data_IF_249781361948
#
_entry.id   IF_249781361948
#
_cell.length_a   1.000
_cell.length_b   1.000
_cell.length_c   1.000
_cell.angle_alpha   90.00
_cell.angle_beta   90.00
_cell.angle_gamma   90.00
#
_symmetry.space_group_name_H-M   'P 1'
#
loop_
_entity.id
_entity.type
_entity.pdbx_description
1 polymer ?
#
# COMPACT_ATOMS: atom_id res chain seq x y z
N UNK A 1 1.42 -37.94 -31.96
CA UNK A 1 2.22 -38.07 -30.94
C UNK A 1 3.07 -37.00 -30.48
N UNK A 2 3.02 -36.23 -29.40
CA UNK A 2 3.54 -35.59 -28.93
C UNK A 2 5.24 -36.35 -28.64
N UNK A 3 6.64 -35.98 -28.93
CA UNK A 3 7.62 -36.42 -28.81
C UNK A 3 8.08 -36.05 -27.39
N UNK A 4 8.08 -37.19 -26.62
CA UNK A 4 7.62 -36.58 -25.41
C UNK A 4 9.61 -36.67 -25.02
N UNK A 5 9.62 -35.34 -24.14
CA UNK A 5 10.76 -34.62 -23.89
C UNK A 5 11.62 -35.97 -23.14
N UNK A 6 12.77 -36.72 -23.64
CA UNK A 6 13.11 -37.81 -22.38
C UNK A 6 14.73 -37.96 -22.40
N UNK A 7 15.39 -36.54 -23.12
CA UNK A 7 16.62 -36.74 -22.54
C UNK A 7 17.09 -35.44 -21.99
N UNK A 8 17.95 -35.43 -21.25
CA UNK A 8 18.81 -34.20 -20.58
C UNK A 8 19.04 -33.13 -21.72
N UNK A 9 19.51 -33.01 -22.45
CA UNK A 9 19.70 -31.99 -23.76
C UNK A 9 18.52 -31.34 -23.91
N UNK A 10 17.44 -32.56 -24.35
CA UNK A 10 15.83 -31.81 -24.64
C UNK A 10 15.61 -31.29 -23.75
N UNK A 11 15.70 -31.69 -21.96
CA UNK A 11 15.46 -30.95 -21.14
C UNK A 11 15.72 -29.65 -21.14
N UNK A 12 17.25 -29.45 -21.28
CA UNK A 12 18.25 -28.24 -21.33
C UNK A 12 17.20 -27.03 -22.26
N UNK A 13 17.39 -27.55 -23.39
CA UNK A 13 16.82 -26.98 -24.49
C UNK A 13 15.52 -26.47 -24.44
N UNK A 14 14.55 -26.77 -23.50
CA UNK A 14 13.47 -26.84 -23.39
C UNK A 14 13.55 -25.38 -22.50
N UNK A 15 13.94 -25.62 -21.43
CA UNK A 15 14.35 -24.97 -19.80
C UNK A 15 14.79 -23.45 -20.45
N UNK A 16 15.58 -23.37 -21.61
CA UNK A 16 16.09 -22.42 -22.33
C UNK A 16 15.53 -21.52 -23.09
N UNK A 17 14.18 -22.02 -23.71
CA UNK A 17 13.59 -21.18 -24.50
C UNK A 17 13.09 -20.18 -24.38
N UNK A 18 13.62 -19.19 -24.87
CA UNK A 18 12.93 -17.73 -24.42
C UNK A 18 11.45 -17.51 -24.72
N UNK A 19 10.60 -17.25 -23.61
CA UNK A 19 9.31 -17.04 -23.46
C UNK A 19 9.23 -15.32 -22.71
N UNK A 20 7.86 -15.24 -22.62
CA UNK A 20 7.63 -13.69 -21.78
C UNK A 20 8.13 -14.08 -20.53
N UNK A 21 7.80 -14.89 -19.78
CA UNK A 21 7.81 -15.63 -18.28
C UNK A 21 9.58 -15.35 -18.63
N UNK A 22 10.26 -15.95 -18.79
CA UNK A 22 11.54 -16.07 -18.81
C UNK A 22 12.27 -14.47 -18.89
N UNK A 23 11.96 -13.71 -19.71
CA UNK A 23 12.15 -11.97 -20.15
C UNK A 23 11.70 -11.50 -18.93
N UNK A 24 11.07 -11.42 -18.31
CA UNK A 24 10.25 -11.02 -17.23
C UNK A 24 11.59 -10.97 -16.02
N UNK A 25 11.91 -12.36 -15.57
CA UNK A 25 12.60 -12.58 -15.07
C UNK A 25 14.14 -12.14 -14.87
N UNK A 26 14.53 -11.78 -16.11
CA UNK A 26 15.28 -11.56 -17.08
C UNK A 26 15.45 -9.52 -16.40
N UNK A 27 14.26 -9.06 -16.35
CA UNK A 27 14.28 -7.69 -15.81
C UNK A 27 14.20 -7.50 -14.92
N UNK A 28 13.40 -8.49 -13.97
CA UNK A 28 13.68 -8.56 -12.49
C UNK A 28 14.96 -7.99 -11.46
N UNK A 29 15.80 -9.34 -11.88
CA UNK A 29 16.78 -9.23 -11.39
C UNK A 29 18.81 -8.62 -12.04
N UNK A 30 19.33 -8.47 -11.34
CA UNK A 30 20.25 -7.74 -12.15
C UNK A 30 21.18 -8.45 -12.67
N UNK A 31 21.17 -7.47 -13.21
CA UNK A 31 22.14 -8.18 -14.74
C UNK A 31 21.42 -9.37 -15.54
N UNK A 32 20.24 -9.17 -15.24
CA UNK A 32 19.47 -10.45 -15.51
C UNK A 32 19.83 -12.24 -15.36
N UNK A 33 20.56 -12.01 -14.40
CA UNK A 33 21.24 -12.91 -14.14
C UNK A 33 20.09 -13.97 -12.64
N UNK A 34 19.56 -15.07 -13.22
CA UNK A 34 19.39 -15.75 -11.84
C UNK A 34 19.24 -17.36 -11.76
N UNK A 35 18.88 -17.90 -10.55
CA UNK A 35 19.19 -19.43 -11.13
C UNK A 35 18.38 -19.94 -10.88
N UNK A 36 17.77 -20.71 -11.46
CA UNK A 36 16.27 -21.64 -11.84
C UNK A 36 16.19 -22.52 -10.75
N UNK A 37 15.22 -22.80 -10.35
CA UNK A 37 14.88 -23.97 -9.12
C UNK A 37 14.05 -24.97 -10.04
N UNK A 38 14.37 -26.38 -9.94
CA UNK A 38 13.71 -26.99 -10.27
C UNK A 38 12.80 -27.30 -12.10
N UNK A 39 14.34 -26.71 -12.85
CA UNK A 39 13.98 -26.30 -14.07
C UNK A 39 13.27 -27.00 -15.23
N UNK A 40 13.47 -28.51 -14.98
CA UNK A 40 13.04 -29.31 -15.56
C UNK A 40 12.36 -30.21 -15.10
N UNK A 41 11.40 -29.35 -14.04
CA UNK A 41 9.78 -30.39 -13.97
C UNK A 41 9.23 -30.50 -14.66
N UNK A 42 8.27 -31.21 -14.80
CA UNK A 42 7.22 -31.51 -15.94
C UNK A 42 5.78 -31.89 -15.22
N UNK A 43 5.04 -31.56 -16.29
CA UNK A 43 3.36 -31.70 -16.27
C UNK A 43 2.77 -32.37 -17.46
N UNK A 44 3.04 -33.56 -17.20
CA UNK A 44 2.81 -34.56 -18.42
C UNK A 44 3.82 -34.41 -19.43
N UNK A 45 3.71 -33.95 -20.29
CA UNK A 45 4.84 -34.67 -21.98
C UNK A 45 5.44 -32.46 -21.88
N UNK A 46 4.93 -31.77 -21.26
CA UNK A 46 5.90 -30.27 -20.98
C UNK A 46 6.19 -29.80 -20.06
N UNK A 47 7.69 -29.13 -19.93
CA UNK A 47 7.83 -28.63 -18.38
C UNK A 47 6.40 -27.74 -17.38
N UNK A 48 6.22 -27.41 -16.43
CA UNK A 48 5.43 -27.23 -15.35
C UNK A 48 4.78 -26.05 -15.84
N UNK A 49 5.61 -24.79 -16.61
CA UNK A 49 4.38 -23.98 -17.00
C UNK A 49 4.87 -22.60 -16.03
N UNK A 50 6.08 -22.66 -15.08
CA UNK A 50 5.81 -21.69 -14.71
C UNK A 50 7.71 -22.08 -14.45
N UNK A 51 8.34 -20.70 -14.43
CA UNK A 51 9.94 -20.70 -14.28
C UNK A 51 10.06 -19.95 -12.65
N UNK A 52 10.77 -21.06 -11.95
CA UNK A 52 11.00 -20.55 -10.13
C UNK A 52 12.55 -19.94 -9.75
N UNK A 53 12.63 -19.23 -9.50
CA UNK A 53 13.94 -18.74 -9.50
C UNK A 53 14.60 -17.98 -8.23
N UNK A 54 15.75 -17.78 -8.23
CA UNK A 54 16.42 -17.10 -7.12
C UNK A 54 17.44 -16.34 -7.74
N UNK A 55 17.55 -14.67 -7.29
CA UNK A 55 19.15 -13.83 -7.59
C UNK A 55 18.72 -12.88 -6.82
N UNK A 56 19.54 -11.73 -7.63
CA UNK A 56 19.44 -10.55 -6.70
C UNK A 56 19.03 -9.33 -7.30
N UNK A 57 18.51 -8.19 -6.41
CA UNK A 57 17.85 -7.10 -6.90
C UNK A 57 18.29 -5.97 -5.98
N UNK A 58 19.33 -5.32 -6.75
CA UNK A 58 19.94 -4.32 -6.11
C UNK A 58 21.05 -4.70 -5.17
N UNK A 59 21.31 -5.99 -5.67
CA UNK A 59 22.17 -6.41 -4.38
C UNK A 59 21.49 -7.44 -3.25
N UNK A 60 20.34 -7.09 -3.43
CA UNK A 60 19.82 -8.12 -2.30
C UNK A 60 19.05 -9.24 -2.72
N UNK A 61 19.08 -10.32 -2.09
CA UNK A 61 18.31 -11.75 -2.31
C UNK A 61 16.96 -11.91 -2.54
N UNK A 62 16.12 -12.33 -3.84
CA UNK A 62 15.04 -12.45 -3.81
C UNK A 62 14.61 -13.59 -4.73
N UNK A 63 13.61 -14.24 -4.37
CA UNK A 63 12.92 -15.74 -4.29
C UNK A 63 11.68 -14.97 -5.93
N UNK A 64 11.60 -15.58 -6.76
CA UNK A 64 10.58 -15.27 -7.52
C UNK A 64 10.51 -16.53 -8.49
N UNK A 65 8.67 -16.05 -9.03
CA UNK A 65 8.38 -17.11 -9.90
C UNK A 65 7.21 -16.78 -11.00
N UNK A 66 7.78 -16.93 -12.38
CA UNK A 66 6.88 -16.33 -13.40
C UNK A 66 5.72 -17.24 -13.91
N UNK A 67 4.74 -16.95 -14.15
CA UNK A 67 4.16 -18.20 -14.89
C UNK A 67 4.25 -17.91 -16.89
N UNK A 68 4.16 -18.60 -17.37
CA UNK A 68 4.39 -19.50 -18.96
C UNK A 68 3.19 -19.84 -19.57
N UNK A 69 2.26 -18.51 -20.03
CA UNK A 69 0.57 -18.97 -20.88
C UNK A 69 1.09 -19.58 -22.25
N UNK A 70 2.37 -19.83 -22.35
CA UNK A 70 2.34 -20.47 -23.82
C UNK A 70 2.40 -22.43 -23.45
N UNK A 71 2.32 -22.16 -22.17
CA UNK A 71 1.97 -23.52 -21.31
C UNK A 71 0.65 -23.53 -20.90
N UNK A 72 -0.04 -23.93 -21.39
CA UNK A 72 -2.06 -24.53 -20.83
C UNK A 72 -2.39 -23.27 -20.80
N UNK A 73 -1.89 -22.02 -21.12
CA UNK A 73 -2.70 -20.77 -20.86
C UNK A 73 -2.35 -20.80 -19.84
N UNK A 74 -1.01 -20.78 -18.90
CA UNK A 74 -0.75 -20.33 -17.92
C UNK A 74 -1.29 -21.37 -16.68
N UNK A 75 -2.15 -22.04 -17.01
CA UNK A 75 -3.37 -22.59 -16.25
C UNK A 75 -2.22 -23.30 -14.76
N UNK A 76 -2.77 -23.17 -13.73
CA UNK A 76 -2.12 -23.51 -12.58
C UNK A 76 -2.23 -25.08 -12.63
N UNK A 77 -1.30 -26.20 -13.07
CA UNK A 77 -1.40 -27.85 -12.33
C UNK A 77 -0.34 -27.83 -10.97
N UNK A 78 -1.10 -29.07 -10.76
CA UNK A 78 0.02 -29.93 -9.65
C UNK A 78 1.21 -29.80 -9.41
N UNK A 79 2.06 -29.63 -10.95
CA UNK A 79 3.24 -29.44 -10.86
C UNK A 79 3.75 -28.28 -10.72
N UNK A 80 3.60 -27.28 -10.95
CA UNK A 80 3.27 -25.58 -11.50
C UNK A 80 3.17 -25.70 -9.48
N UNK A 81 1.98 -25.28 -9.16
CA UNK A 81 2.12 -25.26 -7.65
C UNK A 81 2.94 -25.99 -6.71
N UNK A 82 3.49 -26.72 -7.00
CA UNK A 82 4.78 -27.56 -6.36
C UNK A 82 5.96 -27.12 -6.57
N UNK A 83 6.33 -26.20 -7.57
CA UNK A 83 7.82 -25.30 -7.84
C UNK A 83 7.05 -23.80 -7.11
N UNK A 84 6.14 -23.25 -7.38
CA UNK A 84 5.73 -22.28 -6.92
C UNK A 84 5.97 -22.57 -5.22
N UNK A 85 5.51 -23.68 -4.51
CA UNK A 85 5.40 -23.63 -3.04
C UNK A 85 6.97 -23.79 -2.70
N UNK A 86 7.25 -24.46 -3.50
CA UNK A 86 8.90 -24.30 -3.28
C UNK A 86 10.03 -23.23 -2.80
N UNK A 87 9.61 -22.11 -3.79
CA UNK A 87 9.63 -20.86 -3.40
C UNK A 87 8.92 -20.20 -2.04
N UNK A 88 7.98 -20.13 -1.99
CA UNK A 88 7.86 -19.92 -0.38
C UNK A 88 8.26 -20.42 0.71
N UNK A 89 8.86 -21.95 0.78
CA UNK A 89 8.94 -22.63 1.20
C UNK A 89 10.51 -22.14 1.82
N UNK A 90 10.85 -21.67 1.18
CA UNK A 90 12.72 -21.11 0.60
C UNK A 90 12.71 -19.75 1.21
N UNK A 91 12.05 -18.86 0.73
CA UNK A 91 11.54 -17.84 1.76
C UNK A 91 11.34 -17.73 3.27
N UNK A 92 10.37 -18.70 3.63
CA UNK A 92 10.11 -19.08 5.13
C UNK A 92 11.44 -19.20 5.77
N UNK A 93 11.98 -20.08 5.46
CA UNK A 93 13.87 -20.78 5.76
C UNK A 93 14.64 -19.48 5.48
N UNK A 94 14.32 -18.39 4.80
CA UNK A 94 15.63 -17.65 4.87
C UNK A 94 15.37 -16.06 5.10
N UNK A 95 13.72 -16.32 5.61
CA UNK A 95 13.41 -14.46 5.81
C UNK A 95 13.48 -13.37 4.34
N UNK A 96 13.56 -13.99 2.79
CA UNK A 96 13.53 -13.42 2.02
C UNK A 96 12.77 -13.19 1.23
N UNK A 97 12.17 -11.89 0.57
CA UNK A 97 10.91 -11.41 -0.23
C UNK A 97 10.89 -12.28 -1.14
N UNK A 98 9.85 -12.45 -1.82
CA UNK A 98 9.06 -13.18 -2.74
C UNK A 98 8.24 -12.15 -3.98
N UNK A 99 8.40 -12.27 -5.15
CA UNK A 99 8.07 -11.53 -6.31
C UNK A 99 7.23 -12.59 -7.19
N UNK A 100 5.87 -12.63 -7.38
CA UNK A 100 5.12 -13.24 -8.10
C UNK A 100 4.77 -12.72 -9.35
N UNK A 101 4.94 -13.28 -10.53
CA UNK A 101 5.08 -12.60 -12.06
C UNK A 101 3.69 -13.43 -12.43
N UNK A 102 2.83 -12.91 -12.54
CA UNK A 102 1.70 -13.69 -12.82
C UNK A 102 0.78 -13.64 -14.52
N UNK A 103 0.94 -14.49 -15.41
CA UNK A 103 0.56 -14.81 -16.65
C UNK A 103 -0.67 -15.88 -16.53
N UNK A 104 -2.02 -16.53 -16.24
CA UNK A 104 -2.46 -17.34 -15.72
C UNK A 104 -4.04 -17.42 -15.74
N UNK A 105 -4.88 -18.13 -16.77
CA UNK A 105 -6.29 -18.21 -16.63
C UNK A 105 -6.81 -18.99 -15.64
N UNK A 106 -5.99 -19.52 -14.77
CA UNK A 106 -6.40 -19.50 -13.16
C UNK A 106 -6.02 -21.14 -12.93
N UNK A 107 -7.25 -22.34 -12.59
CA UNK A 107 -6.92 -23.64 -12.20
C UNK A 107 -7.06 -24.41 -13.61
N UNK A 108 -6.08 -25.04 -13.67
CA UNK A 108 -6.33 -25.78 -15.10
C UNK A 108 -7.46 -27.05 -15.01
N UNK A 109 -7.98 -27.03 -15.78
CA UNK A 109 -9.54 -28.14 -15.61
C UNK A 109 -9.46 -28.80 -15.48
N UNK A 110 -8.21 -29.87 -16.46
CA UNK A 110 -8.28 -30.60 -16.21
C UNK A 110 -7.65 -31.75 -15.03
N UNK A 111 -6.72 -30.96 -14.39
CA UNK A 111 -5.97 -31.04 -12.94
C UNK A 111 -7.61 -31.33 -12.49
N UNK A 112 -8.43 -30.76 -12.75
CA UNK A 112 -9.63 -30.90 -11.14
C UNK A 112 -9.36 -30.38 -10.03
N UNK A 113 -10.02 -31.06 -8.92
CA UNK A 113 -10.14 -30.77 -7.84
C UNK A 113 -8.58 -30.70 -7.36
N UNK A 114 -7.70 -31.67 -8.26
CA UNK A 114 -6.11 -31.41 -7.50
C UNK A 114 -5.29 -30.04 -7.75
N UNK A 115 -5.82 -29.05 -8.87
CA UNK A 115 -5.85 -27.48 -9.30
C UNK A 115 -6.25 -26.95 -8.12
N UNK A 116 -7.12 -26.81 -7.46
CA UNK A 116 -7.65 -26.68 -6.54
C UNK A 116 -7.47 -26.53 -5.33
N UNK A 117 -6.89 -27.92 -4.65
CA UNK A 117 -5.86 -28.47 -3.37
C UNK A 117 -4.60 -27.32 -3.67
N UNK A 118 -4.01 -27.42 -4.98
CA UNK A 118 -2.90 -26.65 -4.95
C UNK A 118 -2.93 -24.90 -4.95
N UNK A 119 -3.87 -24.26 -5.23
CA UNK A 119 -4.42 -23.17 -4.89
C UNK A 119 -4.43 -22.54 -3.19
N UNK A 120 -5.08 -23.86 -2.85
CA UNK A 120 -5.48 -23.82 -0.97
C UNK A 120 -4.13 -23.46 -0.46
N UNK A 121 -3.12 -24.50 -0.92
CA UNK A 121 -1.57 -24.54 -0.52
C UNK A 121 -1.13 -23.39 -0.75
N UNK A 122 -1.13 -23.11 -1.78
CA UNK A 122 -0.47 -21.17 -2.44
C UNK A 122 -1.13 -20.49 -1.26
N UNK A 123 -2.09 -20.51 -0.89
CA UNK A 123 -3.09 -19.16 -0.19
C UNK A 123 -2.61 -19.11 1.25
N UNK A 124 -2.40 -20.89 1.77
CA UNK A 124 -2.09 -21.03 3.20
C UNK A 124 -0.77 -20.43 3.30
N UNK A 125 0.45 -20.77 1.99
CA UNK A 125 1.94 -19.81 1.83
C UNK A 125 2.21 -18.32 1.77
N UNK A 126 0.86 -17.66 0.98
CA UNK A 126 1.46 -16.73 1.20
C UNK A 126 0.56 -16.09 2.18
N UNK A 127 -0.51 -16.23 3.05
CA UNK A 127 -1.28 -16.27 4.41
C UNK A 127 -0.13 -16.14 5.53
N UNK A 128 0.58 -17.51 5.49
CA UNK A 128 1.87 -17.65 7.03
C UNK A 128 3.00 -16.71 6.50
N UNK A 129 2.92 -16.29 5.17
CA UNK A 129 4.09 -15.11 5.29
C UNK A 129 3.89 -14.10 4.91
N UNK A 130 2.69 -13.48 5.46
CA UNK A 130 1.71 -12.00 5.34
C UNK A 130 2.36 -11.51 6.55
N UNK A 131 3.40 -10.60 6.22
CA UNK A 131 4.16 -9.78 7.48
C UNK A 131 5.20 -10.40 7.96
N UNK A 132 5.59 -11.10 7.21
CA UNK A 132 7.06 -12.16 7.48
C UNK A 132 8.26 -11.76 6.29
N UNK A 133 7.83 -11.69 5.30
CA UNK A 133 8.54 -11.20 4.01
C UNK A 133 7.69 -10.85 3.33
N UNK A 134 8.48 -9.44 2.41
CA UNK A 134 7.68 -8.62 1.70
C UNK A 134 6.86 -10.18 0.41
N UNK A 135 5.65 -9.58 -0.09
CA UNK A 135 5.22 -10.23 -1.55
C UNK A 135 4.63 -9.47 -2.26
N UNK A 136 5.43 -9.24 -3.23
CA UNK A 136 4.74 -8.51 -4.37
C UNK A 136 4.45 -9.07 -5.77
N UNK A 137 3.00 -8.77 -6.18
CA UNK A 137 2.71 -9.45 -7.10
C UNK A 137 3.23 -8.49 -8.60
N UNK A 138 3.18 -9.14 -9.53
CA UNK A 138 2.62 -8.03 -10.89
C UNK A 138 1.78 -9.54 -12.06
N UNK A 139 0.93 -8.70 -12.31
CA UNK A 139 0.02 -8.63 -12.97
C UNK A 139 0.50 -8.41 -14.70
N UNK A 140 1.25 -9.55 -15.49
CA UNK A 140 1.49 -9.14 -16.64
C UNK A 140 0.93 -9.60 -17.65
N UNK A 141 -0.01 -9.93 -17.55
CA UNK A 141 -0.89 -10.61 -18.76
C UNK A 141 -2.39 -11.00 -17.98
N UNK A 142 -2.97 -12.04 -18.35
CA UNK A 142 -4.21 -12.37 -17.79
C UNK A 142 -4.22 -12.90 -16.08
N UNK A 143 -4.63 -12.57 -15.61
CA UNK A 143 -4.62 -12.98 -14.14
C UNK A 143 -6.14 -13.61 -13.60
N UNK A 144 -6.82 -14.38 -13.52
CA UNK A 144 -8.16 -14.86 -13.64
C UNK A 144 -8.59 -16.27 -12.53
N UNK A 145 -9.73 -15.72 -11.50
CA UNK A 145 -10.20 -17.05 -10.52
C UNK A 145 -9.17 -16.70 -9.57
N UNK A 146 -8.76 -17.94 -9.28
CA UNK A 146 -7.71 -18.37 -8.22
C UNK A 146 -6.72 -17.34 -8.30
N UNK A 147 -6.04 -17.38 -9.67
CA UNK A 147 -4.60 -16.72 -9.75
C UNK A 147 -4.70 -15.52 -9.16
N UNK A 148 -6.28 -14.75 -9.29
CA UNK A 148 -6.36 -13.39 -9.43
C UNK A 148 -6.63 -13.26 -7.65
N UNK A 149 -6.96 -13.66 -7.30
CA UNK A 149 -7.00 -14.43 -5.28
C UNK A 149 -5.60 -14.33 -4.54
N UNK A 150 -4.67 -15.22 -5.42
CA UNK A 150 -3.31 -15.76 -4.90
C UNK A 150 -2.33 -14.21 -5.07
N UNK A 151 -2.76 -13.63 -6.29
CA UNK A 151 -2.11 -12.35 -6.59
C UNK A 151 -2.41 -11.12 -6.20
N UNK A 152 -3.47 -11.25 -5.15
CA UNK A 152 -4.04 -10.34 -4.47
C UNK A 152 -4.01 -10.21 -3.05
N UNK A 153 -3.60 -11.64 -2.49
CA UNK A 153 -3.21 -11.86 -1.17
C UNK A 153 -1.37 -11.54 -0.90
N UNK A 154 -0.70 -10.33 -1.80
CA UNK A 154 0.21 -9.86 -1.63
C UNK A 154 0.24 -8.88 -0.89
N UNK A 155 1.57 -8.00 -0.76
CA UNK A 155 1.39 -6.73 0.29
C UNK A 155 1.05 -5.73 -0.65
N UNK A 156 1.50 -6.14 -2.54
CA UNK A 156 1.18 -5.12 -3.14
C UNK A 156 1.10 -5.60 -4.36
N UNK A 157 -0.10 -4.98 -5.20
CA UNK A 157 0.04 -5.68 -6.58
C UNK A 157 0.35 -4.68 -7.60
N UNK A 158 0.77 -4.96 -8.46
CA UNK A 158 1.51 -4.25 -9.69
C UNK A 158 0.86 -4.97 -11.18
N UNK A 159 0.49 -3.67 -12.04
CA UNK A 159 -0.03 -4.24 -12.99
C UNK A 159 0.07 -3.65 -14.64
N UNK A 160 0.13 -4.41 -15.14
CA UNK A 160 0.56 -4.05 -16.91
C UNK A 160 -1.01 -3.21 -17.45
N UNK A 161 -0.78 -2.27 -18.10
CA UNK A 161 -1.93 -1.43 -18.76
C UNK A 161 -2.68 -2.75 -19.48
N UNK A 162 -2.37 -3.58 -20.16
CA UNK A 162 -2.96 -4.38 -21.22
C UNK A 162 -3.33 -5.60 -20.27
N UNK A 163 -3.01 -5.62 -19.16
CA UNK A 163 -3.37 -6.98 -18.49
C UNK A 163 -4.99 -6.66 -17.78
N UNK A 164 -5.11 -8.24 -17.21
CA UNK A 164 -6.56 -8.38 -16.73
C UNK A 164 -6.78 -9.07 -15.51
N UNK A 165 -7.44 -8.25 -14.53
CA UNK A 165 -7.31 -8.56 -13.34
C UNK A 165 -8.32 -8.97 -12.91
N UNK A 166 -9.38 -10.11 -12.74
CA UNK A 166 -10.47 -10.47 -12.84
C UNK A 166 -10.64 -12.15 -11.86
N UNK A 167 -12.15 -12.68 -11.28
CA UNK A 167 -12.55 -13.58 -10.67
C UNK A 167 -12.55 -14.05 -11.93
N UNK A 168 -14.24 -13.89 -12.71
CA UNK A 168 -14.50 -14.13 -13.62
C UNK A 168 -15.28 -13.53 -14.68
N UNK A 169 -15.02 -13.93 -16.09
CA UNK A 169 -15.42 -12.92 -16.80
C UNK A 169 -16.60 -12.32 -16.45
N UNK A 170 -16.81 -10.82 -17.09
CA UNK A 170 -18.06 -10.21 -16.94
C UNK A 170 -18.20 -9.20 -17.84
N UNK A 171 -19.52 -9.13 -18.69
CA UNK A 171 -19.59 -8.60 -19.80
C UNK A 171 -19.83 -6.95 -19.87
N UNK A 172 -20.50 -6.65 -18.04
CA UNK A 172 -20.57 -5.56 -17.68
C UNK A 172 -19.83 -4.83 -17.10
N UNK A 173 -18.62 -5.20 -16.94
CA UNK A 173 -17.57 -4.88 -16.30
C UNK A 173 -16.64 -5.18 -16.67
N UNK A 174 -15.85 -4.40 -17.12
CA UNK A 174 -13.97 -4.19 -17.85
C UNK A 174 -13.15 -4.74 -16.96
N UNK A 175 -12.51 -5.94 -16.86
CA UNK A 175 -11.35 -6.75 -16.11
C UNK A 175 -10.04 -6.21 -16.58
N UNK A 176 -10.23 -4.50 -16.66
CA UNK A 176 -8.69 -4.29 -16.94
C UNK A 176 -7.71 -3.61 -16.01
N UNK A 177 -6.70 -3.30 -16.48
CA UNK A 177 -5.95 -2.53 -14.86
C UNK A 177 -6.23 -1.22 -14.81
N UNK A 178 -6.93 -0.44 -15.51
CA UNK A 178 -7.94 0.71 -14.82
C UNK A 178 -8.63 0.46 -14.22
N UNK A 179 -9.81 -0.66 -14.12
CA UNK A 179 -10.74 -0.81 -13.23
C UNK A 179 -10.21 -2.19 -11.90
N UNK A 180 -8.98 -2.32 -12.59
CA UNK A 180 -8.15 -2.84 -10.79
C UNK A 180 -7.46 -1.37 -9.91
N UNK A 181 -7.20 -0.75 -10.65
CA UNK A 181 -6.65 0.74 -9.95
C UNK A 181 -7.74 1.22 -9.08
N UNK A 182 -8.85 1.24 -9.66
CA UNK A 182 -10.06 2.23 -9.15
C UNK A 182 -10.97 1.66 -8.00
N UNK A 183 -10.76 -0.11 -8.18
CA UNK A 183 -11.58 -0.67 -7.08
C UNK A 183 -10.42 -0.95 -5.79
N UNK A 184 -8.94 -0.47 -5.94
CA UNK A 184 -8.23 -0.99 -5.22
C UNK A 184 -7.07 -1.95 -5.11
N UNK A 185 -7.73 -3.05 -5.97
CA UNK A 185 -6.91 -4.05 -5.97
C UNK A 185 -5.25 -4.18 -6.73
N UNK A 186 -5.02 -3.14 -7.94
CA UNK A 186 -4.12 -2.33 -8.45
C UNK A 186 -3.51 -1.23 -7.19
N UNK A 187 -2.12 -1.54 -6.85
CA UNK A 187 -1.50 -0.56 -6.27
C UNK A 187 -1.04 0.49 -7.93
N UNK A 188 -0.41 -0.18 -8.58
CA UNK A 188 0.24 0.84 -9.71
C UNK A 188 0.11 0.02 -11.20
N UNK A 189 -0.60 1.29 -11.98
CA UNK A 189 -0.75 0.71 -13.34
C UNK A 189 0.61 0.70 -14.47
N UNK A 190 0.99 0.19 -14.76
CA UNK A 190 2.41 0.31 -15.66
C UNK A 190 2.04 -0.08 -17.45
N UNK A 191 2.78 1.09 -18.13
CA UNK A 191 2.29 1.24 -19.42
C UNK A 191 2.24 -0.22 -20.23
N UNK A 192 3.49 -0.74 -19.72
CA UNK A 192 3.73 -3.04 -20.29
C UNK A 192 4.09 -3.45 -18.72
N UNK A 193 4.36 -4.97 -19.19
CA UNK A 193 4.99 -5.86 -18.38
C UNK A 193 6.29 -5.84 -17.65
N UNK A 194 7.21 -5.32 -18.74
CA UNK A 194 8.80 -4.52 -18.33
C UNK A 194 8.06 -3.70 -16.99
N UNK A 195 7.86 -2.70 -17.62
CA UNK A 195 7.60 -1.15 -16.47
C UNK A 195 6.92 -1.58 -15.37
N UNK A 196 6.05 -2.88 -15.56
CA UNK A 196 5.20 -3.44 -14.25
C UNK A 196 6.25 -4.17 -13.37
N UNK A 197 7.63 -4.80 -13.71
CA UNK A 197 8.28 -5.36 -13.42
C UNK A 197 9.23 -4.33 -12.45
N UNK A 198 9.72 -2.78 -13.01
CA UNK A 198 10.74 -2.35 -12.86
C UNK A 198 9.92 -1.42 -11.53
N UNK A 199 8.58 -0.71 -11.79
CA UNK A 199 8.02 -0.65 -10.27
C UNK A 199 7.79 -1.84 -9.32
N UNK A 200 7.88 -2.94 -9.27
CA UNK A 200 7.52 -4.09 -8.71
C UNK A 200 9.39 -3.74 -7.62
N UNK A 201 10.20 -3.55 -8.30
CA UNK A 201 11.56 -3.71 -8.02
C UNK A 201 11.74 -2.22 -7.25
N UNK A 202 11.11 -0.92 -7.84
CA UNK A 202 11.26 0.17 -6.61
C UNK A 202 10.37 -0.38 -5.62
N UNK A 203 9.43 -0.96 -5.63
CA UNK A 203 8.68 -1.16 -4.22
C UNK A 203 9.60 -1.90 -3.14
N UNK A 204 9.89 -3.22 -3.74
CA UNK A 204 10.81 -4.11 -3.45
C UNK A 204 11.76 -3.17 -2.59
N UNK A 205 12.77 -2.43 -3.33
CA UNK A 205 13.77 -2.00 -2.68
C UNK A 205 13.35 -1.00 -1.45
N UNK A 206 12.48 -0.45 -1.73
CA UNK A 206 11.89 0.54 -0.25
C UNK A 206 11.52 -0.38 1.09
N UNK A 207 11.10 -1.63 0.99
CA UNK A 207 11.10 -2.88 1.70
C UNK A 207 12.22 -3.23 2.64
N UNK A 208 11.98 -3.53 3.87
CA UNK A 208 13.46 -4.37 4.18
C UNK A 208 13.30 -5.86 3.94
N UNK A 209 14.41 -6.72 4.21
CA UNK A 209 14.19 -7.70 3.78
C UNK A 209 13.38 -8.90 4.26
N UNK A 210 12.83 -8.87 5.56
CA UNK A 210 11.74 -9.33 6.47
C UNK A 210 11.33 -8.44 7.68
N UNK A 211 10.49 -8.82 8.14
CA UNK A 211 10.43 -7.99 9.34
C UNK A 211 11.21 -7.69 10.79
N UNK A 212 11.70 -8.62 10.55
CA UNK A 212 13.20 -8.59 11.67
C UNK A 212 14.37 -7.49 11.27
N UNK A 213 14.20 -7.43 9.81
CA UNK A 213 15.06 -6.30 9.16
C UNK A 213 15.46 -5.06 9.71
N UNK A 214 15.96 -4.36 9.46
CA UNK A 214 15.71 -2.83 9.56
C UNK A 214 15.50 -2.14 8.14
N UNK A 215 14.59 -1.46 8.29
CA UNK A 215 14.11 -0.32 6.97
C UNK A 215 15.59 0.35 6.33
N UNK A 216 15.63 0.22 5.15
CA UNK A 216 16.61 0.05 3.84
C UNK A 216 17.19 1.82 4.43
N UNK A 217 18.32 1.96 3.77
CA UNK A 217 19.25 3.26 4.00
C UNK A 217 19.68 3.46 3.01
N UNK A 218 19.52 4.56 2.29
CA UNK A 218 19.75 5.28 0.71
C UNK A 218 20.91 6.71 1.21
N UNK A 219 21.97 6.73 -0.20
CA UNK A 219 22.21 7.99 -0.01
C UNK A 219 21.25 8.60 -0.47
N UNK A 220 21.20 10.03 -0.05
CA UNK A 220 19.77 11.38 -0.47
C UNK A 220 19.90 12.28 -0.83
N UNK A 221 18.90 12.72 -1.93
CA UNK A 221 19.53 14.51 -2.06
C UNK A 221 18.16 15.03 -1.53
N UNK A 222 18.65 16.47 -0.98
CA UNK A 222 17.35 17.19 -0.45
C UNK A 222 16.33 17.54 -1.54
N UNK A 223 15.38 17.56 -1.45
CA UNK A 223 14.24 18.23 -2.15
C UNK A 223 14.17 19.39 -2.60
N UNK A 224 14.15 19.62 -3.72
CA UNK A 224 14.13 21.03 -4.54
C UNK A 224 13.05 21.71 -4.70
N UNK A 225 11.58 20.76 -4.70
CA UNK A 225 10.49 21.32 -4.22
C UNK A 225 10.25 22.35 -2.92
N UNK A 226 9.31 23.37 -3.09
CA UNK A 226 9.04 24.26 -1.97
C UNK A 226 7.70 23.45 -1.36
N UNK A 227 7.12 23.23 -0.12
CA UNK A 227 6.30 22.98 0.68
C UNK A 227 5.00 22.95 -0.25
N UNK A 228 4.46 22.44 -0.87
CA UNK A 228 3.03 22.56 -1.68
C UNK A 228 1.94 23.00 -0.45
N UNK A 229 0.43 22.94 -0.50
CA UNK A 229 -0.55 22.81 0.16
C UNK A 229 -1.58 21.42 -0.01
N UNK A 230 -1.17 21.03 -1.05
CA UNK A 230 -1.12 19.68 -1.49
C UNK A 230 -0.62 18.20 -1.04
N UNK A 231 -2.12 17.31 -1.25
CA UNK A 231 -0.89 15.83 -0.61
C UNK A 231 0.40 15.54 -1.50
N UNK A 232 0.60 15.71 -2.49
CA UNK A 232 1.58 15.45 -3.99
C UNK A 232 2.78 16.22 -3.75
N UNK A 233 1.68 17.93 -3.46
CA UNK A 233 3.17 18.92 -3.14
C UNK A 233 3.90 18.57 -2.02
N UNK A 234 3.44 18.34 -0.65
CA UNK A 234 3.46 18.30 0.45
C UNK A 234 4.39 16.62 0.30
N UNK A 235 4.30 15.86 -0.05
CA UNK A 235 5.35 14.90 0.12
C UNK A 235 6.20 14.63 -0.79
N UNK A 236 6.65 15.36 -2.02
CA UNK A 236 7.89 15.62 -2.40
C UNK A 236 8.85 16.78 -2.33
N UNK A 237 8.21 17.55 -1.41
CA UNK A 237 8.84 18.86 -0.79
C UNK A 237 9.49 18.18 0.62
N UNK A 238 8.64 17.39 1.07
CA UNK A 238 9.59 16.87 2.52
C UNK A 238 10.45 15.88 2.23
N UNK A 239 9.67 14.41 1.53
CA UNK A 239 10.81 13.61 1.38
C UNK A 239 11.90 13.81 0.32
N UNK A 240 12.62 12.89 0.40
CA UNK A 240 13.92 13.07 -0.20
C UNK A 240 13.56 12.88 -1.95
N UNK A 241 14.76 14.02 -2.63
CA UNK A 241 14.65 14.18 -4.07
C UNK A 241 14.43 12.50 -4.53
N UNK A 242 13.07 13.30 -5.53
CA UNK A 242 12.84 11.38 -6.45
C UNK A 242 12.88 10.34 -5.78
N UNK A 243 11.89 10.23 -4.28
CA UNK A 243 12.26 8.85 -4.10
C UNK A 243 11.00 8.79 -3.72
N UNK A 244 9.43 9.47 -4.31
CA UNK A 244 8.56 8.92 -3.59
C UNK A 244 7.91 8.19 -4.80
N UNK A 245 6.79 7.45 -4.38
CA UNK A 245 6.18 6.42 -4.85
C UNK A 245 4.82 6.82 -4.34
N UNK A 246 4.11 7.04 -5.15
CA UNK A 246 2.76 6.89 -4.73
C UNK A 246 2.44 5.65 -5.17
N UNK A 247 0.67 4.55 -4.20
CA UNK A 247 0.37 3.69 -4.75
C UNK A 247 -0.94 4.20 -3.87
N UNK A 248 -1.67 3.36 -4.96
CA UNK A 248 -3.21 3.08 -4.75
C UNK A 248 -3.23 4.78 -5.53
N UNK A 249 -3.27 5.57 -6.75
CA UNK A 249 -3.23 6.71 -6.75
C UNK A 249 -4.86 7.11 -7.55
N UNK A 250 -5.53 5.69 -7.72
CA UNK A 250 -7.02 5.72 -8.41
C UNK A 250 -7.82 5.32 -7.71
N UNK A 251 -7.79 4.76 -6.21
CA UNK A 251 -8.22 4.23 -5.39
C UNK A 251 -8.55 5.04 -4.20
N UNK A 252 -9.48 5.29 -3.56
CA UNK A 252 -9.35 6.44 -2.69
C UNK A 252 -9.44 7.90 -2.75
N UNK A 253 -9.17 8.59 -3.63
CA UNK A 253 -8.64 9.92 -4.16
C UNK A 253 -8.36 10.70 -3.31
N UNK A 254 -10.03 11.27 -2.44
CA UNK A 254 -9.39 12.50 -1.44
C UNK A 254 -7.70 11.70 -0.65
N UNK A 255 -7.41 10.72 -0.79
CA UNK A 255 -6.08 10.49 0.17
C UNK A 255 -5.10 10.20 -0.18
N UNK A 256 -4.05 10.37 -0.04
CA UNK A 256 -2.20 10.24 -0.89
C UNK A 256 -1.77 8.73 0.01
N UNK A 257 -1.26 7.98 -0.65
CA UNK A 257 -0.11 6.80 -0.01
C UNK A 257 1.17 6.68 -0.60
N UNK A 258 2.09 6.75 0.00
CA UNK A 258 3.24 6.62 -0.85
C UNK A 258 4.59 5.94 -0.27
N UNK A 259 5.25 5.34 -0.75
CA UNK A 259 6.54 4.69 0.24
C UNK A 259 7.76 5.69 -0.62
N UNK A 260 8.04 6.55 0.36
CA UNK A 260 9.48 7.47 0.12
C UNK A 260 10.94 7.01 1.07
N UNK A 261 11.99 7.84 1.10
CA UNK A 261 12.70 8.12 1.93
C UNK A 261 12.49 9.16 2.77
N UNK A 262 12.95 9.17 3.72
CA UNK A 262 13.44 10.84 4.41
C UNK A 262 14.75 10.65 5.31
N UNK A 263 15.58 11.52 4.75
CA UNK A 263 17.01 11.39 5.37
C UNK A 263 18.00 10.07 4.94
N UNK A 264 17.56 9.68 3.77
CA UNK A 264 17.75 8.15 2.93
C UNK A 264 17.32 7.02 3.64
N UNK A 265 16.13 6.97 4.92
CA UNK A 265 15.90 5.60 5.93
C UNK A 265 14.07 6.08 4.96
N UNK A 266 13.91 4.95 4.35
CA UNK A 266 12.23 4.60 4.21
C UNK A 266 11.00 4.90 5.03
N UNK A 267 10.25 5.47 4.48
CA UNK A 267 9.31 6.02 5.16
C UNK A 267 8.03 5.35 4.38
N UNK A 268 6.79 5.48 5.18
CA UNK A 268 5.35 5.36 4.31
C UNK A 268 5.00 6.69 4.84
N UNK A 269 4.59 7.45 3.47
CA UNK A 269 3.39 8.59 3.69
C UNK A 269 1.95 8.71 3.19
N UNK A 270 1.51 9.02 4.16
CA UNK A 270 0.07 9.47 4.17
C UNK A 270 -0.61 10.95 4.05
N UNK A 271 -1.35 11.42 2.94
CA UNK A 271 -1.47 12.66 3.02
C UNK A 271 -3.01 12.50 2.74
N UNK A 272 -3.69 13.79 3.64
CA UNK A 272 -5.29 14.04 2.70
C UNK A 272 -5.29 15.23 1.99
N UNK A 273 -6.23 15.85 1.27
CA UNK A 273 -6.76 16.84 0.05
C UNK A 273 -5.93 16.86 -0.83
N UNK A 274 -5.87 15.61 -1.13
CA UNK A 274 -5.73 15.48 -2.69
C UNK A 274 -6.38 15.63 -3.92
N UNK A 275 -7.71 15.16 -3.93
CA UNK A 275 -8.84 16.04 -4.78
C UNK A 275 -9.75 16.22 -4.14
N UNK A 276 -10.25 16.19 -3.21
CA UNK A 276 -11.26 16.44 -1.91
C UNK A 276 -10.62 16.50 -0.73
N UNK A 277 -11.47 17.08 -0.21
CA UNK A 277 -11.47 17.72 1.35
C UNK A 277 -11.76 16.73 2.71
N UNK A 278 -12.51 16.06 1.98
CA UNK A 278 -13.52 14.64 3.00
C UNK A 278 -13.22 13.21 2.28
N UNK A 279 -12.37 12.75 3.42
CA UNK A 279 -11.66 11.20 3.10
C UNK A 279 -13.96 10.35 2.57
N UNK A 280 -13.53 9.27 2.29
CA UNK A 280 -14.68 8.20 1.68
C UNK A 280 -14.06 7.12 2.63
N UNK A 281 -14.97 6.17 2.59
CA UNK A 281 -15.10 4.75 3.06
C UNK A 281 -13.29 4.34 1.87
N UNK A 282 -13.67 4.25 1.34
CA UNK A 282 -12.45 3.63 0.03
C UNK A 282 -10.93 4.37 0.80
N UNK A 283 -11.18 5.44 0.67
CA UNK A 283 -10.15 6.35 1.52
C UNK A 283 -9.55 5.88 2.96
N UNK A 284 -10.24 5.66 3.99
CA UNK A 284 -10.34 5.03 5.11
C UNK A 284 -9.91 3.42 4.86
N UNK A 285 -9.68 2.79 3.78
CA UNK A 285 -9.53 1.66 3.98
C UNK A 285 -8.54 1.24 2.98
N UNK A 286 -7.94 2.22 2.13
CA UNK A 286 -6.55 2.38 1.64
C UNK A 286 -5.68 3.02 2.52
N UNK A 287 -5.81 4.01 3.64
CA UNK A 287 -4.76 4.51 4.43
C UNK A 287 -4.70 3.18 5.84
N UNK A 288 -5.62 2.26 5.77
CA UNK A 288 -5.43 1.19 6.93
C UNK A 288 -4.69 -0.14 6.68
N UNK A 289 -4.72 -0.17 5.21
CA UNK A 289 -4.44 -1.15 4.63
C UNK A 289 -2.87 -1.09 4.51
N UNK A 290 -2.39 0.55 4.15
CA UNK A 290 -1.55 0.53 3.89
C UNK A 290 -0.32 0.63 5.09
N UNK A 291 -0.91 1.55 6.15
CA UNK A 291 -0.36 1.44 7.62
C UNK A 291 -0.28 0.45 8.18
N UNK A 292 -1.09 -0.64 7.97
CA UNK A 292 -0.80 -2.35 8.49
C UNK A 292 0.30 -2.40 7.74
N UNK A 293 0.58 -2.44 6.49
CA UNK A 293 1.58 -2.85 5.83
C UNK A 293 3.08 -2.08 6.15
N UNK A 294 3.05 -1.34 7.06
CA UNK A 294 4.45 -0.26 7.06
C UNK A 294 4.28 -0.74 8.77
N UNK A 295 3.27 -0.83 9.38
CA UNK A 295 3.82 -1.40 10.22
C UNK A 295 4.02 -2.86 10.61
N UNK A 296 3.99 -4.13 9.80
CA UNK A 296 4.55 -5.20 9.21
C UNK A 296 5.73 -5.28 9.21
N UNK A 297 6.60 -4.37 8.88
CA UNK A 297 7.83 -3.90 8.00
C UNK A 297 8.43 -2.96 9.03
N UNK A 298 7.84 -2.33 10.41
CA UNK A 298 8.38 -1.20 11.09
C UNK A 298 8.69 0.20 10.70
N UNK A 299 8.40 0.09 9.16
CA UNK A 299 8.79 1.34 8.78
C UNK A 299 7.78 2.79 8.90
N UNK A 300 8.40 3.73 9.37
CA UNK A 300 8.14 4.77 10.25
C UNK A 300 6.49 5.17 9.49
N UNK A 301 5.57 5.59 9.62
CA UNK A 301 4.68 6.42 8.96
C UNK A 301 4.48 7.63 9.33
N UNK A 302 4.51 8.79 8.47
CA UNK A 302 4.06 9.82 8.69
C UNK A 302 2.91 10.58 7.78
N UNK A 303 2.11 11.45 8.77
CA UNK A 303 0.92 11.75 8.11
C UNK A 303 0.52 13.12 7.86
N UNK A 304 0.27 13.65 7.20
CA UNK A 304 -0.05 15.03 6.58
C UNK A 304 -1.61 15.50 6.60
N UNK A 305 -1.92 15.90 7.79
CA UNK A 305 -3.50 15.96 7.49
C UNK A 305 -4.06 17.07 7.05
N UNK A 306 -4.78 17.22 6.31
CA UNK A 306 -5.79 18.90 6.12
C UNK A 306 -6.93 18.05 5.81
N UNK A 307 -7.86 18.35 6.10
CA UNK A 307 -9.52 17.31 6.21
C UNK A 307 -10.48 18.03 7.16
N UNK A 308 -11.47 18.20 6.08
CA UNK A 308 -12.82 18.67 7.02
C UNK A 308 -13.24 17.11 7.56
N UNK A 309 -13.39 16.63 7.39
CA UNK A 309 -13.47 15.11 8.51
C UNK A 309 -13.78 14.15 7.17
N UNK A 310 -14.60 13.05 7.46
CA UNK A 310 -15.63 12.27 6.71
C UNK A 310 -16.45 12.60 5.73
N UNK A 311 -16.84 12.17 4.83
CA UNK A 311 -17.95 12.32 3.90
C UNK A 311 -19.22 11.75 4.54
N UNK A 312 -20.24 12.05 4.66
CA UNK A 312 -21.52 11.73 5.45
C UNK A 312 -22.07 12.02 4.41
N UNK A 313 -23.06 11.34 3.65
CA UNK A 313 -24.21 11.36 2.75
C UNK A 313 -24.78 10.41 2.47
N UNK A 314 -25.88 10.01 2.20
CA UNK A 314 -27.29 9.04 2.44
C UNK A 314 -26.82 8.02 1.84
N UNK A 315 -25.66 7.55 0.85
CA UNK A 315 -25.48 6.70 0.07
C UNK A 315 -24.20 6.11 1.11
N UNK A 316 -23.17 7.42 1.51
CA UNK A 316 -22.36 6.64 2.27
C UNK A 316 -22.70 6.11 3.44
N UNK A 317 -23.74 6.61 4.24
CA UNK A 317 -24.39 6.31 5.23
C UNK A 317 -24.82 4.79 5.18
N UNK A 318 -25.79 4.59 4.09
CA UNK A 318 -26.30 3.56 3.68
C UNK A 318 -25.49 2.44 3.94
N UNK A 319 -23.96 2.19 3.53
CA UNK A 319 -23.27 1.46 2.63
C UNK A 319 -22.63 1.17 4.24
N UNK A 320 -22.56 2.05 5.45
CA UNK A 320 -21.80 1.86 6.65
C UNK A 320 -20.69 2.18 6.87
N UNK A 321 -20.26 3.43 6.22
CA UNK A 321 -19.21 3.78 6.29
C UNK A 321 -18.65 3.93 7.89
N UNK A 322 -18.87 4.57 8.51
CA UNK A 322 -18.84 4.20 10.06
C UNK A 322 -17.62 2.83 10.37
N UNK A 323 -18.02 1.62 9.67
CA UNK A 323 -17.36 0.28 9.76
C UNK A 323 -15.64 0.75 9.35
N UNK A 324 -15.57 1.65 8.14
CA UNK A 324 -14.21 1.80 7.33
C UNK A 324 -13.71 2.69 8.27
N UNK A 325 -14.26 3.97 8.88
CA UNK A 325 -13.63 4.73 9.71
C UNK A 325 -13.32 4.10 11.29
N UNK A 326 -13.62 3.60 11.76
CA UNK A 326 -13.51 2.71 12.79
C UNK A 326 -12.19 1.49 12.39
N UNK A 327 -12.51 0.88 11.48
CA UNK A 327 -11.20 0.24 10.74
C UNK A 327 -9.85 0.96 10.40
N UNK A 328 -10.07 2.63 10.11
CA UNK A 328 -8.76 3.47 10.04
C UNK A 328 -8.05 3.35 11.03
N UNK A 329 -8.92 4.08 12.77
CA UNK A 329 -8.60 4.50 14.06
C UNK A 329 -8.13 3.04 14.35
N UNK A 330 -8.47 2.17 14.17
CA UNK A 330 -7.77 0.57 14.89
C UNK A 330 -6.49 0.35 14.11
N UNK A 331 -6.39 0.37 12.69
CA UNK A 331 -5.34 0.37 12.17
C UNK A 331 -4.23 1.22 12.82
N UNK A 332 -4.18 2.51 12.72
CA UNK A 332 -3.69 3.27 13.31
C UNK A 332 -2.82 2.87 15.23
N UNK A 333 -4.32 2.75 15.92
CA UNK A 333 -4.06 2.36 17.34
C UNK A 333 -3.77 1.10 17.49
N UNK A 334 -3.02 -0.05 16.74
CA UNK A 334 -2.84 -0.99 16.80
C UNK A 334 -1.11 -0.62 16.41
N UNK A 335 -1.03 -0.26 15.23
CA UNK A 335 0.42 -0.08 14.57
C UNK A 335 1.55 0.22 15.95
N UNK A 336 2.54 -0.29 15.50
CA UNK A 336 3.39 -0.48 16.89
C UNK A 336 5.07 0.76 16.32
N UNK A 337 5.18 0.63 15.01
CA UNK A 337 5.88 1.40 13.99
C UNK A 337 5.86 2.78 14.21
N UNK A 338 7.03 3.88 14.32
CA UNK A 338 6.77 5.21 14.25
C UNK A 338 6.09 5.51 13.65
N UNK A 339 5.02 7.29 14.61
CA UNK A 339 3.96 7.25 13.75
C UNK A 339 3.90 9.26 14.34
N UNK A 340 3.79 9.93 12.99
CA UNK A 340 4.34 11.36 13.38
C UNK A 340 3.10 11.73 12.10
N UNK A 341 2.48 13.30 13.23
CA UNK A 341 1.65 13.32 12.30
C UNK A 341 2.14 15.09 12.27
N UNK A 342 1.43 15.75 11.31
CA UNK A 342 1.32 16.87 10.83
C UNK A 342 0.40 17.68 10.03
N UNK A 343 -0.72 18.24 11.45
CA UNK A 343 -1.77 19.36 11.01
C UNK A 343 -1.67 20.39 10.14
N UNK A 344 -1.70 20.28 8.39
CA UNK A 344 -0.99 21.02 7.38
C UNK A 344 -2.16 22.05 7.17
N UNK A 345 -3.38 21.77 7.67
CA UNK A 345 -4.44 22.46 7.42
C UNK A 345 -5.88 22.57 8.49
N UNK A 346 -6.69 21.90 7.71
CA UNK A 346 -8.39 21.79 8.84
C UNK A 346 -7.73 20.08 9.53
N UNK A 347 -8.44 19.75 10.54
CA UNK A 347 -8.70 17.99 11.36
C UNK A 347 -9.72 18.27 11.83
N UNK A 348 -10.80 18.39 11.57
CA UNK A 348 -12.12 18.23 12.32
C UNK A 348 -12.43 17.14 13.20
N UNK A 349 -13.31 16.92 14.23
CA UNK A 349 -14.05 15.88 14.41
C UNK A 349 -13.34 14.25 14.49
N UNK A 350 -13.48 13.37 14.26
CA UNK A 350 -12.84 12.16 13.72
C UNK A 350 -12.33 12.13 13.46
N UNK A 351 -11.74 12.40 12.06
CA UNK A 351 -10.44 12.08 11.36
C UNK A 351 -9.20 12.74 11.87
N UNK A 352 -9.57 14.23 13.05
CA UNK A 352 -8.13 14.25 13.92
C UNK A 352 -8.40 13.29 14.47
N UNK A 353 -8.73 12.66 15.20
CA UNK A 353 -8.45 11.30 16.27
C UNK A 353 -7.47 10.19 15.36
N UNK A 354 -8.30 9.82 14.15
CA UNK A 354 -7.82 9.11 13.42
C UNK A 354 -6.53 9.30 12.71
N UNK A 355 -6.14 10.82 12.66
CA UNK A 355 -4.92 10.46 11.43
C UNK A 355 -4.14 11.32 12.34
N UNK A 356 -4.25 12.09 13.47
CA UNK A 356 -3.35 13.20 14.33
C UNK A 356 -3.56 12.68 15.94
N UNK A 357 -4.19 12.09 16.49
CA UNK A 357 -4.95 12.02 17.70
C UNK A 357 -3.77 11.83 18.55
N UNK A 358 -3.18 12.26 19.40
CA UNK A 358 -1.76 12.27 20.12
C UNK A 358 -1.97 10.78 21.18
N UNK A 359 -3.65 10.83 21.28
CA UNK A 359 -3.57 9.66 22.62
C UNK A 359 -4.27 8.36 21.86
N UNK A 360 -4.59 8.46 20.92
CA UNK A 360 -5.10 7.34 20.17
C UNK A 360 -3.70 6.90 18.81
N UNK A 361 -3.34 7.43 18.00
CA UNK A 361 -2.26 7.44 16.64
C UNK A 361 -1.15 7.67 16.73
N UNK A 362 -0.90 8.96 16.96
CA UNK A 362 -0.06 9.84 16.65
C UNK A 362 0.79 9.65 17.93
N UNK A 363 2.47 9.21 17.56
CA UNK A 363 3.95 9.39 19.00
C UNK A 363 4.00 10.55 19.04
N UNK A 364 3.69 11.47 18.18
CA UNK A 364 4.49 12.68 18.09
C UNK A 364 3.58 13.66 17.16
N UNK A 365 2.22 14.80 17.25
CA UNK A 365 1.76 15.44 16.41
C UNK A 365 2.14 17.18 17.33
N UNK A 366 2.01 17.62 15.62
CA UNK A 366 2.41 18.91 15.57
C UNK A 366 1.44 19.17 14.43
N UNK A 367 1.27 21.14 14.35
CA UNK A 367 0.65 21.74 13.44
C UNK A 367 1.65 23.10 13.04
N UNK A 368 0.84 23.21 11.80
CA UNK A 368 1.65 24.75 11.18
C UNK A 368 0.60 25.21 12.02
N UNK A 369 1.35 26.68 11.95
CA UNK A 369 0.59 27.96 12.65
C UNK A 369 -0.92 28.14 12.21
N UNK A 370 -1.48 28.19 10.88
CA UNK A 370 -2.37 28.35 9.92
C UNK A 370 -3.34 26.97 10.22
N UNK A 371 -3.19 25.97 11.09
CA UNK A 371 -4.43 24.58 11.05
C UNK A 371 -5.18 25.08 12.15
N UNK A 372 -6.33 24.63 11.59
CA UNK A 372 -7.56 24.47 12.28
C UNK A 372 -8.37 23.24 12.78
N UNK A 373 -7.96 23.60 14.28
CA UNK A 373 -8.47 22.09 14.76
C UNK A 373 -9.46 21.94 15.91
N UNK A 374 -10.54 21.19 15.30
CA UNK A 374 -12.14 21.44 16.29
C UNK A 374 -12.37 20.60 15.96
N UNK A 375 -13.64 20.15 17.29
CA UNK A 375 -14.62 18.90 17.48
C UNK A 375 -15.69 18.87 16.24
N UNK A 376 -16.08 20.19 15.47
CA UNK A 376 -16.99 20.43 14.33
C UNK A 376 -16.26 21.43 13.50
N UNK A 377 -16.24 21.37 12.26
CA UNK A 377 -15.99 22.52 11.64
C UNK A 377 -16.79 24.43 12.14
N UNK A 378 -16.17 25.00 11.76
CA UNK A 378 -16.12 26.18 12.17
C UNK A 378 -17.74 26.87 12.17
N UNK A 379 -17.73 27.01 10.65
CA UNK A 379 -19.19 27.23 9.96
C UNK A 379 -20.39 25.61 10.96
N UNK A 380 -20.06 24.72 11.14
CA UNK A 380 -21.21 23.81 12.03
C UNK A 380 -21.06 24.32 13.61
N UNK A 381 -20.30 24.55 13.61
CA UNK A 381 -19.58 24.90 15.31
C UNK A 381 -20.74 26.16 15.74
N UNK A 382 -20.84 26.75 14.85
CA UNK A 382 -21.07 28.48 15.51
C UNK A 382 -22.57 28.53 15.43
N UNK A 383 -23.48 27.48 14.02
CA UNK A 383 -24.65 27.01 14.59
C UNK A 383 -25.04 26.77 15.84
N UNK A 384 -24.55 25.53 16.36
CA UNK A 384 -24.24 25.14 17.62
C UNK A 384 -24.49 26.24 18.89
N UNK A 385 -23.48 26.75 18.82
CA UNK A 385 -22.96 27.69 19.86
C UNK A 385 -23.93 28.79 19.84
N UNK A 386 -23.82 29.73 19.04
CA UNK A 386 -24.43 31.05 18.40
C UNK A 386 -25.77 30.82 17.67
N UNK A 387 -26.26 30.16 17.89
CA UNK A 387 -27.56 29.82 17.42
C UNK A 387 -28.26 30.72 17.32
N UNK A 388 -29.05 32.12 18.26
CA UNK A 388 -29.58 33.23 18.96
C UNK A 388 -29.19 34.08 18.28
N UNK A 389 -27.45 34.47 18.23
CA UNK A 389 -27.10 35.80 17.36
C UNK A 389 -27.48 35.27 15.71
N UNK A 390 -27.20 34.26 15.39
CA UNK A 390 -27.44 33.61 13.89
C UNK A 390 -29.18 34.18 13.28
N UNK A 391 -29.78 33.78 14.40
CA UNK A 391 -31.67 33.96 14.43
C UNK A 391 -32.11 35.17 13.82
N UNK A 392 -30.98 36.42 14.86
CA UNK A 392 -31.07 37.67 14.14
C UNK A 392 -30.83 38.53 13.38
N UNK A 393 -29.88 37.80 12.49
CA UNK A 393 -28.83 38.12 11.25
C UNK A 393 -30.15 38.79 10.18
N UNK A 394 -29.36 39.70 9.50
CA UNK A 394 -30.25 40.16 8.20
C UNK A 394 -29.56 39.16 6.90
N UNK A 395 -28.28 38.98 7.22
CA UNK A 395 -27.80 38.43 6.56
C UNK A 395 -27.24 36.89 7.07
N UNK A 396 -27.88 36.17 7.22
CA UNK A 396 -27.26 34.89 7.86
C UNK A 396 -25.83 34.27 7.28
N UNK A 397 -25.64 34.31 6.01
CA UNK A 397 -25.05 33.95 5.35
C UNK A 397 -23.14 34.61 6.13
N UNK A 398 -23.35 35.65 5.43
CA UNK A 398 -22.52 36.77 5.95
C UNK A 398 -22.06 36.87 7.38
N UNK A 399 -23.03 36.72 8.19
CA UNK A 399 -22.81 36.65 9.93
C UNK A 399 -22.26 35.17 10.18
N UNK A 400 -22.81 34.11 9.48
CA UNK A 400 -22.31 33.12 9.51
C UNK A 400 -20.40 32.73 10.06
N UNK A 401 -20.35 33.09 8.41
CA UNK A 401 -19.11 33.09 7.90
C UNK A 401 -18.08 34.17 9.15
N UNK A 402 -18.75 35.08 8.97
CA UNK A 402 -17.92 35.86 10.57
C UNK A 402 -17.59 35.48 11.76
N UNK A 403 -18.54 34.55 12.14
CA UNK A 403 -18.39 34.09 13.32
C UNK A 403 -18.00 33.03 13.34
N UNK A 404 -17.69 32.03 12.72
CA UNK A 404 -16.66 31.11 12.08
C UNK A 404 -15.19 31.08 12.09
N UNK A 405 -14.95 32.62 11.26
CA UNK A 405 -13.48 32.85 11.24
C UNK A 405 -13.62 33.27 12.69
N UNK A 406 -14.08 34.03 13.09
CA UNK A 406 -13.86 34.09 15.08
C UNK A 406 -13.84 32.78 15.80
N UNK A 407 -14.49 31.99 15.46
CA UNK A 407 -14.29 30.85 16.35
C UNK A 407 -12.95 30.30 15.76
N UNK A 408 -12.71 30.28 14.60
CA UNK A 408 -11.75 29.34 14.21
C UNK A 408 -10.24 30.11 14.79
N UNK A 409 -10.17 31.29 14.83
CA UNK A 409 -9.39 31.76 15.55
C UNK A 409 -9.14 31.63 16.78
N UNK A 410 -10.14 31.87 17.73
CA UNK A 410 -10.07 31.88 19.42
C UNK A 410 -10.52 30.75 19.84
N UNK A 411 -11.20 29.39 18.89
CA UNK A 411 -11.16 28.19 19.96
C UNK A 411 -10.94 27.15 18.99
N UNK A 412 -10.20 27.14 17.97
CA UNK A 412 -9.77 26.11 17.01
C UNK A 412 -8.52 26.30 16.19
N UNK A 413 -7.91 27.39 16.82
CA UNK A 413 -6.41 27.73 15.74
C UNK A 413 -5.07 26.51 16.86
N UNK A 414 -4.79 26.42 15.63
CA UNK A 414 -2.97 25.41 16.39
C UNK A 414 -2.71 25.90 17.91
N UNK A 415 -2.37 27.13 18.21
CA UNK A 415 -2.38 27.85 19.37
C UNK A 415 -3.28 27.55 20.89
N UNK A 416 -4.78 27.17 20.25
CA UNK A 416 -5.21 26.70 21.13
C UNK A 416 -5.79 25.06 21.37
N UNK A 417 -4.97 24.50 20.33
CA UNK A 417 -4.86 22.81 20.14
C UNK A 417 -3.72 22.56 20.77
N UNK A 418 -2.50 23.14 20.98
CA UNK A 418 -1.42 23.19 21.81
C UNK A 418 -1.60 23.59 23.17
N UNK A 419 -1.84 24.38 23.31
CA UNK A 419 -2.53 25.02 24.75
C UNK A 419 -3.62 23.65 25.00
N UNK A 420 -4.31 23.38 24.81
CA UNK A 420 -5.11 22.12 25.13
C UNK A 420 -4.02 20.02 25.44
N UNK A 421 -3.25 20.58 24.72
CA UNK A 421 -2.17 19.20 24.99
C UNK A 421 -2.66 18.51 23.71
N UNK A 422 -3.36 19.07 22.57
CA UNK A 422 -3.41 18.18 21.19
C UNK A 422 -2.60 18.02 20.61
N UNK A 423 -1.88 19.04 20.14
CA UNK A 423 -0.73 18.79 19.67
C UNK A 423 1.02 18.64 20.71
N UNK A 424 1.78 18.35 20.42
CA UNK A 424 2.95 18.60 20.64
C UNK A 424 4.38 19.28 20.62
N UNK A 425 3.85 20.18 18.95
CA UNK A 425 4.50 21.82 18.98
C UNK A 425 3.74 22.60 17.82
N UNK A 426 3.86 23.61 17.26
CA UNK A 426 3.46 24.10 16.12
C UNK A 426 5.22 24.88 15.73
N UNK A 427 4.97 24.51 13.98
CA UNK A 427 6.15 24.15 13.16
C UNK A 427 5.77 25.41 11.88
N UNK A 428 6.81 25.77 11.37
CA UNK A 428 6.44 26.28 10.29
C UNK A 428 6.80 25.20 9.34
N UNK A 429 6.28 25.50 7.89
CA UNK A 429 6.21 24.85 6.89
C UNK A 429 7.95 24.45 6.31
N UNK A 430 8.36 25.25 6.43
CA UNK A 430 9.99 24.99 6.14
C UNK A 430 11.12 23.62 7.02
N UNK A 431 10.09 23.70 8.46
CA UNK A 431 10.55 23.00 9.36
C UNK A 431 10.12 21.62 9.53
N UNK A 432 9.22 21.45 8.65
CA UNK A 432 8.60 20.15 8.71
C UNK A 432 9.50 19.12 8.46
N UNK A 433 10.28 19.27 7.81
CA UNK A 433 11.14 18.30 6.82
C UNK A 433 12.27 17.52 8.17
N UNK A 434 13.22 18.62 8.88
CA UNK A 434 13.97 18.49 9.97
C UNK A 434 13.30 17.99 10.37
N UNK A 435 12.08 19.00 11.35
CA UNK A 435 11.23 18.21 12.57
C UNK A 435 10.88 16.42 12.26
N UNK A 436 10.41 16.22 11.05
CA UNK A 436 9.90 14.67 11.34
C UNK A 436 11.38 13.82 11.10
N UNK A 437 12.74 14.57 10.40
CA UNK A 437 13.97 13.10 10.23
C UNK A 437 14.20 13.26 11.96
N UNK A 438 14.38 14.43 13.03
CA UNK A 438 14.85 14.50 14.49
C UNK A 438 14.04 13.69 15.01
N UNK A 439 12.68 13.63 14.85
CA UNK A 439 11.50 13.00 15.81
C UNK A 439 11.66 11.07 15.08
N UNK A 440 12.03 11.03 13.91
CA UNK A 440 12.32 9.57 13.58
C UNK A 440 13.35 9.11 14.40
N UNK A 441 15.02 10.12 14.34
CA UNK A 441 16.23 9.46 14.61
C UNK A 441 15.91 9.92 16.52
N UNK A 442 15.43 10.14 17.25
CA UNK A 442 14.87 10.21 18.25
C UNK A 442 13.93 8.97 18.62
N UNK A 443 13.20 8.46 18.04
CA UNK A 443 12.23 7.57 18.30
C UNK A 443 12.87 6.34 17.82
N UNK A 444 13.94 6.05 16.93
CA UNK A 444 14.27 4.56 16.31
C UNK A 444 14.77 3.55 17.49
N UNK A 445 14.51 3.89 18.36
CA UNK A 445 14.69 2.69 19.65
C UNK A 445 13.40 2.34 20.25
N UNK A 446 11.93 3.26 19.90
CA UNK A 446 10.74 2.78 20.45
C UNK A 446 10.85 1.18 20.33
N UNK A 447 9.99 0.91 21.39
CA UNK A 447 9.53 -0.18 21.79
C UNK A 447 8.08 -0.04 22.71
N UNK A 448 6.95 -0.95 22.08
CA UNK A 448 5.96 -1.02 22.63
C UNK A 448 5.31 -2.71 22.98
N UNK A 449 5.34 -3.04 24.22
CA UNK A 449 4.61 -3.85 24.45
C UNK A 449 2.97 -3.95 24.58
N UNK A 450 2.27 -5.02 23.71
CA UNK A 450 1.41 -5.36 23.61
C UNK A 450 0.70 -6.18 24.23
N UNK A 451 -0.82 -6.05 24.71
CA UNK A 451 -1.14 -7.62 25.35
C UNK A 451 -1.16 -8.80 24.65
N UNK A 452 -0.73 -9.91 25.16
CA UNK A 452 -0.89 -10.74 24.25
C UNK A 452 -2.36 -11.51 23.42
N UNK A 453 -2.24 -11.31 22.20
CA UNK A 453 -3.64 -11.89 21.42
C UNK A 453 -2.86 -12.91 20.49
N UNK A 454 -3.96 -13.48 19.81
CA UNK A 454 -3.58 -14.13 18.39
C UNK A 454 -3.40 -13.13 17.36
N UNK A 455 -4.06 -11.99 17.19
CA UNK A 455 -4.18 -11.17 16.27
C UNK A 455 -5.51 -10.28 16.25
N UNK A 456 -5.68 -9.08 16.08
CA UNK A 456 -6.80 -8.34 15.92
C UNK A 456 -7.74 -8.36 15.65
N UNK A 457 -9.08 -8.28 16.26
CA UNK A 457 -10.41 -8.12 15.49
C UNK A 457 -10.50 -6.98 15.09
N UNK A 458 -9.97 -6.68 13.59
CA UNK A 458 -10.47 -5.15 12.90
C UNK A 458 -11.58 -5.54 12.39
N UNK A 459 -12.03 -4.56 11.95
CA UNK A 459 -13.34 -4.25 10.77
C UNK A 459 -12.31 -4.77 9.28
N UNK A 460 -13.25 -5.62 8.72
CA UNK A 460 -13.18 -6.11 7.15
C UNK A 460 -13.94 -5.31 6.30
#
# INVERSE_FOLDING_TARGET
MSDSISTLAELKAASQTPTAARNRLTYLFDEGKFTELDAYAAAGDSLAGVITAFGYVEGNPVYAFSQDVTVRDGALTEAQAKKIAKVYDLAAKTGVPVVGIFDSYGADVSDGSKALNAYGELLMWTSNLSGVVPQIAVVAGTCAGCAAMLAESADFTVIAKDAELYVAPNANIKNSAENAAENGTAAVVCEDDKAAVEAAKNILTKLPQNNLSPVPMYEFADPTEAVGDDADGIAKAVCDGDSVTELNAEYGKASYTALATLGGATVGVVATNKTDDKLTAADCSKIARFVRTCDAYAIPVVTFVDTEGFKADDDTEAYGAVKDMAKLCHAYAEATTIKLAVVTGKAYGPAFIALAGKGSNADLSFALDTAVISALAPVTAVEFLQHDELKGATDLTAARNTLADKFAKENASAAVAAKNGCVDGIIAKNEIRQTLMDSIEVMAGKRISRLPKKHSNIQL
#
